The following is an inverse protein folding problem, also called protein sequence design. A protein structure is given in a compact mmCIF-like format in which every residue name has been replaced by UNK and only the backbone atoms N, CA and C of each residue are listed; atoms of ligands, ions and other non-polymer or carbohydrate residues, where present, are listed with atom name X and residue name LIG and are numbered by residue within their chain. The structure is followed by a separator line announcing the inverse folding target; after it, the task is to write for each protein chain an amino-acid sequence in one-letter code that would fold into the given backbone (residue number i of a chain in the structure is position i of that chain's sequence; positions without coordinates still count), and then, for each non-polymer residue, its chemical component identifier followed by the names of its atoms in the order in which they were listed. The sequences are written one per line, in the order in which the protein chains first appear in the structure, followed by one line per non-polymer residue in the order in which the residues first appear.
data_IF_524735503421
#
_entry.id   IF_524735503421
#
_cell.length_a   1.000
_cell.length_b   1.000
_cell.length_c   1.000
_cell.angle_alpha   90.00
_cell.angle_beta   90.00
_cell.angle_gamma   90.00
#
_symmetry.space_group_name_H-M   'P 1'
#
loop_
_entity.id
_entity.type
_entity.pdbx_description
1 polymer ?
#
# COMPACT_ATOMS: atom_id res chain seq x y z
N UNK A 1 26.99 -9.61 18.43
CA UNK A 1 26.07 -8.45 18.21
C UNK A 1 25.59 -7.09 18.05
N UNK A 2 25.33 -6.79 16.90
CA UNK A 2 25.88 -5.98 16.38
C UNK A 2 24.14 -5.16 16.13
N UNK A 3 24.20 -4.63 16.76
CA UNK A 3 22.80 -2.94 16.61
C UNK A 3 23.40 -1.55 17.26
N UNK A 4 23.26 -1.35 15.64
CA UNK A 4 24.03 -0.09 15.70
C UNK A 4 23.58 0.57 13.74
N UNK A 5 22.36 0.82 14.14
CA UNK A 5 21.92 2.20 13.39
C UNK A 5 21.58 2.26 12.05
N UNK A 6 20.77 2.52 11.13
CA UNK A 6 20.57 3.55 10.67
C UNK A 6 18.85 3.46 10.99
N UNK A 7 18.40 4.87 11.76
CA UNK A 7 16.82 5.38 11.76
C UNK A 7 16.24 5.32 10.48
N UNK A 8 16.06 4.54 9.63
CA UNK A 8 15.09 3.73 8.26
C UNK A 8 13.88 3.36 8.95
N UNK A 9 12.89 3.66 7.87
CA UNK A 9 11.86 2.95 7.98
C UNK A 9 11.92 1.51 7.65
N UNK A 10 11.57 0.78 8.47
CA UNK A 10 11.73 -0.64 8.54
C UNK A 10 11.25 -0.69 6.70
N UNK A 11 10.38 -0.01 6.11
CA UNK A 11 9.79 -0.08 4.54
C UNK A 11 10.43 0.74 3.75
N UNK A 12 11.65 0.69 3.63
CA UNK A 12 12.79 1.75 3.10
C UNK A 12 12.24 3.32 3.03
N UNK A 13 12.63 4.00 2.24
CA UNK A 13 12.67 4.99 2.25
C UNK A 13 11.95 5.51 1.00
N UNK A 14 10.55 5.44 1.64
CA UNK A 14 9.52 5.66 0.75
C UNK A 14 9.10 6.89 0.71
N UNK A 15 9.13 8.51 1.70
CA UNK A 15 8.62 9.50 1.64
C UNK A 15 9.94 10.52 0.34
N UNK A 16 10.95 9.87 0.47
CA UNK A 16 12.40 10.64 -0.06
C UNK A 16 11.97 10.00 -2.16
N UNK A 17 11.08 8.83 -2.10
CA UNK A 17 11.13 8.28 -3.65
C UNK A 17 9.77 9.10 -4.07
N UNK A 18 8.74 9.32 -2.70
CA UNK A 18 7.52 9.93 -3.32
C UNK A 18 8.03 11.54 -3.79
N UNK A 19 8.86 12.31 -3.27
CA UNK A 19 9.28 13.25 -3.37
C UNK A 19 9.54 13.12 -5.22
N UNK A 20 10.43 12.72 -5.62
CA UNK A 20 10.82 12.34 -6.96
C UNK A 20 9.70 12.16 -8.01
N UNK A 21 8.24 12.06 -7.20
CA UNK A 21 7.06 11.98 -8.60
C UNK A 21 6.45 13.13 -8.52
N UNK A 22 6.77 13.99 -7.50
CA UNK A 22 6.02 15.50 -7.86
C UNK A 22 6.50 16.06 -9.46
N UNK A 23 5.11 16.04 -9.77
CA UNK A 23 5.26 16.53 -10.91
C UNK A 23 5.32 15.96 -12.07
N UNK A 24 5.43 14.60 -11.79
CA UNK A 24 5.65 13.69 -13.15
C UNK A 24 4.34 13.20 -13.66
N UNK A 25 3.92 13.47 -15.10
CA UNK A 25 2.47 13.02 -15.46
C UNK A 25 2.48 10.73 -15.58
N UNK A 26 3.39 10.79 -15.48
CA UNK A 26 3.70 9.47 -15.57
C UNK A 26 3.64 8.21 -14.31
N UNK A 27 3.47 6.94 -14.22
CA UNK A 27 3.24 6.41 -13.22
C UNK A 27 4.37 5.60 -12.83
N UNK A 28 5.38 5.62 -11.79
CA UNK A 28 6.74 5.25 -11.46
C UNK A 28 6.63 4.02 -10.17
N UNK A 29 7.34 3.19 -10.37
CA UNK A 29 8.00 2.32 -9.31
C UNK A 29 8.21 3.14 -8.04
N UNK A 30 7.75 2.29 -6.97
CA UNK A 30 8.18 2.40 -5.93
C UNK A 30 8.64 1.33 -4.96
N UNK A 31 9.56 1.66 -4.46
CA UNK A 31 10.91 0.29 -3.68
C UNK A 31 10.09 0.39 -2.48
N UNK A 32 9.44 -0.53 -1.72
CA UNK A 32 8.99 -1.07 -0.66
C UNK A 32 9.52 -2.26 0.30
N UNK A 33 10.45 -2.32 1.24
CA UNK A 33 11.01 -3.40 2.24
C UNK A 33 10.01 -4.01 2.46
N UNK A 34 9.58 -5.38 2.77
CA UNK A 34 8.69 -5.72 3.59
C UNK A 34 9.19 -7.11 3.78
N UNK A 35 9.45 -7.80 5.81
CA UNK A 35 10.07 -8.88 5.82
C UNK A 35 11.48 -9.47 5.20
N UNK A 36 12.41 -8.16 4.73
CA UNK A 36 13.33 -8.95 4.12
C UNK A 36 13.10 -9.09 2.31
N UNK A 37 11.78 -9.09 1.94
CA UNK A 37 11.64 -8.77 0.49
C UNK A 37 11.64 -7.35 -0.12
N UNK A 38 12.10 -7.21 -1.13
CA UNK A 38 11.64 -6.19 -1.80
C UNK A 38 10.51 -6.20 -2.66
N UNK A 39 9.80 -5.51 -2.68
CA UNK A 39 8.47 -5.51 -3.31
C UNK A 39 8.65 -3.91 -4.22
N UNK A 40 7.55 -3.99 -5.35
CA UNK A 40 7.56 -2.87 -6.17
C UNK A 40 6.29 -2.58 -6.53
N UNK A 41 6.02 -1.03 -5.40
CA UNK A 41 4.28 -0.51 -6.15
C UNK A 41 4.67 0.42 -7.13
N UNK A 42 3.78 0.32 -8.25
CA UNK A 42 3.55 1.36 -9.17
C UNK A 42 2.75 2.55 -8.73
N UNK A 43 3.07 3.62 -8.63
CA UNK A 43 2.15 4.98 -7.92
C UNK A 43 2.02 5.89 -8.79
N UNK A 44 0.59 5.88 -9.59
CA UNK A 44 0.25 7.23 -10.26
C UNK A 44 0.12 8.38 -9.67
N UNK A 45 0.70 9.70 -9.86
CA UNK A 45 0.54 10.95 -9.16
C UNK A 45 -1.22 11.15 -8.76
N UNK A 46 -2.20 11.36 -9.49
CA UNK A 46 -3.33 11.48 -10.16
C UNK A 46 -4.07 10.30 -8.73
N UNK A 47 -3.75 9.38 -9.08
CA UNK A 47 -4.59 8.10 -8.78
C UNK A 47 -3.97 7.22 -7.32
N UNK A 48 -2.98 7.32 -7.07
CA UNK A 48 -2.06 6.55 -6.19
C UNK A 48 -1.64 5.62 -7.24
N UNK A 49 -1.34 4.00 -6.03
CA UNK A 49 -0.97 3.10 -5.50
C UNK A 49 -1.87 1.89 -6.76
N UNK A 50 -0.87 1.63 -7.83
CA UNK A 50 -1.67 0.32 -8.69
C UNK A 50 -1.08 -1.34 -8.21
N UNK A 51 -2.13 -1.92 -8.27
CA UNK A 51 -2.07 -3.28 -7.15
C UNK A 51 -2.24 -4.25 -8.29
N UNK A 52 -2.62 -4.24 -9.67
CA UNK A 52 -2.66 -5.01 -10.77
C UNK A 52 -2.70 -4.56 -11.94
N UNK A 53 -2.67 -4.86 -13.32
CA UNK A 53 -3.26 -4.29 -14.80
C UNK A 53 -4.66 -3.67 -14.68
N UNK A 54 -4.34 -2.44 -14.84
CA UNK A 54 -5.99 -1.54 -14.89
C UNK A 54 -6.69 -1.55 -13.25
N UNK A 55 -5.79 -2.08 -12.15
CA UNK A 55 -6.08 -1.56 -10.94
C UNK A 55 -5.42 -1.12 -10.21
N UNK A 56 -6.38 0.39 -9.71
CA UNK A 56 -5.86 0.86 -8.79
C UNK A 56 -6.20 0.62 -7.73
N UNK A 57 -5.14 0.62 -6.25
CA UNK A 57 -6.17 0.64 -5.45
C UNK A 57 -6.99 1.71 -5.08
N UNK A 58 -7.97 0.99 -5.28
CA UNK A 58 -9.32 2.14 -5.02
C UNK A 58 -9.71 2.66 -3.73
N UNK A 59 -8.60 4.13 -2.83
CA UNK A 59 -8.94 4.16 -1.97
C UNK A 59 -10.37 4.47 -1.02
N UNK A 60 -11.27 4.22 -2.26
CA UNK A 60 -12.77 3.82 -1.49
C UNK A 60 -12.62 2.66 -0.69
N UNK A 61 -11.77 1.96 -0.45
CA UNK A 61 -11.37 1.41 1.00
C UNK A 61 -12.11 2.20 2.25
N UNK A 62 -12.58 2.24 2.98
CA UNK A 62 -12.55 2.72 4.21
C UNK A 62 -11.29 2.75 5.38
N UNK A 63 -10.66 4.00 5.50
CA UNK A 63 -9.80 3.72 6.36
C UNK A 63 -10.93 2.84 7.59
N UNK A 64 -11.03 2.35 7.91
CA UNK A 64 -11.19 1.96 9.37
C UNK A 64 -10.95 3.00 10.33
N UNK A 65 -11.81 3.82 10.87
CA UNK A 65 -11.23 4.88 11.59
C UNK A 65 -11.63 3.66 12.76
N UNK A 66 -9.98 3.90 13.26
CA UNK A 66 -9.53 3.60 14.37
C UNK A 66 -9.72 3.97 15.75
N UNK A 67 -11.09 3.14 16.32
CA UNK A 67 -11.67 3.65 17.28
C UNK A 67 -10.47 3.26 18.59
N UNK A 68 -9.82 4.72 18.89
CA UNK A 68 -9.37 4.89 20.02
C UNK A 68 -10.45 4.68 20.79
N UNK A 69 -11.07 3.30 21.43
CA UNK A 69 -12.18 3.58 22.84
C UNK A 69 -13.07 2.13 22.05
N UNK A 70 -13.55 1.34 22.88
CA UNK A 70 -14.49 -0.01 23.15
C UNK A 70 -14.87 -0.06 21.60
N UNK A 71 -15.54 -0.80 21.02
CA UNK A 71 -16.10 -1.30 19.79
C UNK A 71 -17.44 -1.22 19.82
N UNK A 72 -18.21 -0.04 19.98
CA UNK A 72 -19.72 -0.12 20.00
C UNK A 72 -20.04 -0.05 18.47
N UNK A 73 -20.62 -1.11 18.10
CA UNK A 73 -21.61 -1.45 17.08
C UNK A 73 -22.24 -0.15 16.72
N UNK A 74 -21.40 0.18 15.48
CA UNK A 74 -21.99 1.37 14.75
C UNK A 74 -23.89 1.23 14.29
N UNK A 75 -24.24 2.56 14.70
CA UNK A 75 -25.76 2.52 14.01
C UNK A 75 -25.66 3.37 12.55
N UNK A 76 -26.84 3.41 12.47
CA UNK A 76 -27.05 3.40 11.05
C UNK A 76 -26.92 5.37 10.40
N UNK A 77 -25.98 5.63 11.42
CA UNK A 77 -25.12 6.68 10.85
C UNK A 77 -23.54 6.90 10.99
N UNK A 78 -23.31 5.59 10.47
CA UNK A 78 -21.78 5.69 10.19
C UNK A 78 -21.10 7.35 9.81
N UNK A 79 -19.84 7.75 10.85
CA UNK A 79 -19.77 9.00 9.97
C UNK A 79 -19.04 8.37 8.20
N UNK A 80 -19.75 9.36 7.41
CA UNK A 80 -19.08 9.60 6.10
C UNK A 80 -17.60 10.16 6.04
N UNK A 81 -16.67 9.25 6.16
CA UNK A 81 -15.30 9.17 6.45
C UNK A 81 -15.37 9.92 4.86
N UNK A 82 -15.09 11.18 4.62
CA UNK A 82 -14.93 11.68 3.66
C UNK A 82 -13.51 11.18 2.69
N UNK A 83 -14.10 10.96 1.48
CA UNK A 83 -12.88 10.11 0.69
C UNK A 83 -12.08 11.13 0.46
N UNK A 84 -10.87 11.08 0.82
CA UNK A 84 -9.86 12.29 0.14
C UNK A 84 -9.07 11.40 -1.11
N UNK A 85 -8.98 12.16 -1.68
CA UNK A 85 -7.90 11.88 -3.02
C UNK A 85 -6.52 11.84 -2.24
N UNK A 86 -5.72 11.02 -3.30
CA UNK A 86 -4.87 10.59 -3.29
C UNK A 86 -3.85 11.85 -3.39
N UNK A 87 -4.28 12.80 -3.90
CA UNK A 87 -3.56 14.61 -4.26
C UNK A 87 -3.69 14.78 -2.94
N UNK A 88 -4.40 15.25 -2.19
CA UNK A 88 -4.44 15.57 -0.40
C UNK A 88 -4.22 15.37 0.79
N UNK A 89 -3.55 13.92 0.25
CA UNK A 89 -3.48 12.86 1.45
C UNK A 89 -1.84 13.26 1.90
N UNK A 90 -1.10 13.51 3.08
CA UNK A 90 -0.07 13.51 3.85
C UNK A 90 0.90 12.36 3.02
N UNK A 91 2.29 13.02 3.48
CA UNK A 91 3.30 11.83 2.59
C UNK A 91 2.72 10.56 3.69
N UNK A 92 2.71 10.53 5.04
CA UNK A 92 2.62 9.69 6.07
C UNK A 92 1.38 9.13 5.65
N UNK A 93 -0.09 9.35 5.40
CA UNK A 93 -0.96 8.19 4.79
C UNK A 93 -0.37 7.64 3.32
N UNK A 94 0.23 8.42 2.27
CA UNK A 94 0.68 8.19 1.27
C UNK A 94 1.68 6.86 1.56
N UNK A 95 2.52 6.92 2.80
CA UNK A 95 3.40 5.85 2.73
C UNK A 95 2.55 4.79 3.02
N UNK A 96 1.97 4.86 4.32
CA UNK A 96 0.68 3.80 4.78
C UNK A 96 0.12 2.93 3.73
N UNK A 97 -0.34 4.07 2.58
CA UNK A 97 -1.34 2.93 1.30
C UNK A 97 -0.26 2.33 0.42
N UNK A 98 1.08 2.61 0.43
CA UNK A 98 2.16 2.19 -0.46
C UNK A 98 2.61 1.00 0.52
N UNK A 99 2.31 0.90 1.54
CA UNK A 99 2.85 -0.22 2.18
C UNK A 99 2.03 -1.15 2.58
N UNK A 100 0.42 -0.92 2.56
CA UNK A 100 -0.95 -1.89 2.16
C UNK A 100 -1.11 -2.15 0.49
N UNK A 101 -0.59 -1.62 -0.22
CA UNK A 101 -0.59 -2.08 -1.90
C UNK A 101 0.86 -2.80 -1.83
N UNK A 102 1.68 -2.85 -1.42
CA UNK A 102 2.91 -3.59 -1.42
C UNK A 102 2.60 -5.13 -0.49
N UNK A 103 1.55 -4.83 0.32
CA UNK A 103 1.44 -6.28 1.24
C UNK A 103 0.22 -6.95 0.48
N UNK A 104 -0.78 -6.30 -0.13
CA UNK A 104 -1.48 -6.99 -1.18
C UNK A 104 -1.17 -7.57 -2.54
N UNK A 105 -0.18 -6.61 -3.01
CA UNK A 105 0.80 -7.15 -4.13
C UNK A 105 1.81 -8.70 -3.87
N UNK A 106 1.99 -8.96 -3.21
CA UNK A 106 2.70 -10.09 -2.23
C UNK A 106 1.48 -11.05 -2.17
N UNK A 107 0.39 -10.92 -1.34
CA UNK A 107 -0.46 -11.54 -0.82
C UNK A 107 -1.26 -12.08 -2.33
N UNK A 108 -1.24 -11.45 -3.18
CA UNK A 108 -1.89 -11.77 -5.07
C UNK A 108 -0.40 -12.39 -5.68
N UNK A 109 0.37 -12.20 -5.61
CA UNK A 109 1.86 -13.44 -6.07
C UNK A 109 1.69 -14.54 -5.10
N UNK A 110 1.50 -14.82 -3.52
CA UNK A 110 1.69 -15.99 -3.26
C UNK A 110 0.56 -16.73 -3.54
N UNK A 111 -0.71 -16.26 -4.16
CA UNK A 111 -2.35 -16.92 -4.36
C UNK A 111 -1.74 -17.45 -5.91
N UNK A 112 -1.50 -16.58 -6.61
CA UNK A 112 -0.98 -16.87 -7.92
C UNK A 112 0.16 -17.95 -8.43
N UNK A 113 1.11 -17.93 -7.25
CA UNK A 113 2.49 -19.32 -7.35
C UNK A 113 1.46 -19.94 -6.96
N UNK A 114 0.38 -20.52 -5.99
CA UNK A 114 -0.17 -21.92 -5.40
C UNK A 114 -0.72 -22.52 -6.63
N UNK A 115 -1.98 -21.29 -7.07
CA UNK A 115 -2.59 -22.15 -8.24
C UNK A 115 -1.67 -22.47 -9.35
N UNK A 116 -0.59 -21.88 -9.75
CA UNK A 116 0.30 -22.50 -10.58
C UNK A 116 1.23 -23.63 -10.52
N UNK A 117 1.61 -23.83 -9.11
CA UNK A 117 1.82 -25.21 -8.57
C UNK A 117 0.73 -26.44 -8.44
N UNK A 118 -0.54 -26.21 -7.97
CA UNK A 118 -1.56 -26.91 -7.99
C UNK A 118 -2.03 -27.31 -9.52
N UNK A 119 -1.92 -26.60 -10.37
CA UNK A 119 -2.38 -26.79 -11.46
C UNK A 119 -1.18 -27.44 -12.48
N UNK A 120 0.04 -27.50 -12.54
CA UNK A 120 1.11 -28.06 -12.68
C UNK A 120 1.05 -29.70 -12.08
N UNK A 121 1.02 -29.65 -10.38
CA UNK A 121 0.84 -30.85 -10.01
C UNK A 121 -0.30 -32.04 -10.48
N UNK A 122 -1.24 -31.50 -11.79
CA UNK A 122 -1.91 -32.31 -11.92
C UNK A 122 -1.91 -32.99 -13.41
N UNK A 123 -1.10 -32.30 -14.09
CA UNK A 123 -0.66 -32.95 -15.53
C UNK A 123 0.20 -34.04 -15.13
#
# INVERSE_FOLDING_TARGET
MSLASRRGSPYGDIQSQLIGLQGSAVARPVKVQLDGEEEEVYIDPERGPKVGPGQFDHMNTFMPAVPFGDPKPAGPGGQETMKKCWADMSGTEKEVWIILSAKKIRAKRRVQQAREERDAAKV
#
